data_IF_998273390240
#
_entry.id   IF_998273390240
#
_cell.length_a   1.000
_cell.length_b   1.000
_cell.length_c   1.000
_cell.angle_alpha   90.00
_cell.angle_beta   90.00
_cell.angle_gamma   90.00
#
_symmetry.space_group_name_H-M   'P 1'
#
loop_
_entity.id
_entity.type
_entity.pdbx_description
1 polymer ?
#
# COMPACT_ATOMS: atom_id res chain seq x y z
N UNK A 1 -11.81 7.59 -73.42
CA UNK A 1 -11.26 7.24 -72.25
C UNK A 1 -11.93 7.60 -71.40
N UNK A 2 -12.47 7.24 -70.51
CA UNK A 2 -13.46 5.96 -69.86
C UNK A 2 -12.75 5.99 -67.84
N UNK A 3 -13.79 6.84 -67.29
CA UNK A 3 -13.70 6.77 -65.91
C UNK A 3 -13.55 5.76 -65.37
N UNK A 4 -12.65 5.56 -64.23
CA UNK A 4 -14.05 4.68 -63.33
C UNK A 4 -13.15 5.03 -61.84
N UNK A 5 -14.25 5.60 -61.04
CA UNK A 5 -14.07 5.64 -60.23
C UNK A 5 -14.68 4.68 -58.78
N UNK A 6 -13.44 3.94 -58.64
CA UNK A 6 -14.01 2.72 -57.45
C UNK A 6 -14.77 3.45 -56.07
N UNK A 7 -15.26 3.34 -55.69
CA UNK A 7 -16.30 3.59 -54.50
C UNK A 7 -15.55 2.88 -53.51
N UNK A 8 -14.86 3.17 -52.24
CA UNK A 8 -14.56 2.26 -51.30
C UNK A 8 -15.87 2.47 -50.14
N UNK A 9 -16.35 1.21 -50.23
CA UNK A 9 -17.54 1.31 -49.06
C UNK A 9 -16.93 0.59 -47.86
N UNK A 10 -16.86 2.06 -46.73
CA UNK A 10 -15.89 1.53 -45.43
C UNK A 10 -17.52 0.73 -44.81
N UNK A 11 -17.69 -0.15 -44.56
CA UNK A 11 -18.66 -0.47 -43.33
C UNK A 11 -18.08 -0.21 -42.17
N UNK A 12 -19.15 0.49 -41.39
CA UNK A 12 -19.08 0.76 -40.33
C UNK A 12 -19.72 0.00 -39.87
N UNK A 13 -19.13 -1.18 -39.10
CA UNK A 13 -19.19 -1.89 -38.31
C UNK A 13 -20.05 -1.11 -37.03
N UNK A 14 -21.56 -1.54 -36.41
CA UNK A 14 -22.09 -0.35 -35.42
C UNK A 14 -21.32 -0.60 -33.87
N UNK A 15 -20.44 0.09 -33.51
CA UNK A 15 -19.92 -0.54 -31.79
C UNK A 15 -21.05 -0.41 -31.04
N UNK A 16 -21.52 -1.87 -30.79
CA UNK A 16 -23.01 -1.99 -29.83
C UNK A 16 -22.16 -1.68 -28.88
N UNK A 17 -22.70 -0.53 -28.31
CA UNK A 17 -22.94 -0.15 -26.56
C UNK A 17 -23.06 -1.52 -25.78
N UNK A 18 -23.77 -2.74 -26.39
CA UNK A 18 -24.06 -3.68 -25.22
C UNK A 18 -22.78 -4.42 -25.18
N UNK A 19 -21.85 -4.09 -25.87
CA UNK A 19 -20.56 -5.16 -26.27
C UNK A 19 -19.44 -4.65 -25.26
N UNK A 20 -19.51 -3.46 -24.61
CA UNK A 20 -18.58 -2.78 -23.42
C UNK A 20 -19.02 -3.43 -22.18
N UNK A 21 -19.28 -4.82 -21.72
CA UNK A 21 -19.89 -5.54 -20.87
C UNK A 21 -18.56 -5.71 -20.23
N UNK A 22 -17.71 -4.74 -19.18
CA UNK A 22 -16.61 -5.10 -18.70
C UNK A 22 -16.12 -6.43 -18.72
N UNK A 23 -15.67 -7.22 -19.27
CA UNK A 23 -15.45 -8.50 -18.57
C UNK A 23 -14.70 -8.65 -16.82
N UNK A 24 -15.65 -9.74 -16.65
CA UNK A 24 -15.76 -9.73 -15.15
C UNK A 24 -14.17 -10.10 -15.18
N UNK A 25 -13.71 -8.72 -13.87
CA UNK A 25 -12.28 -8.93 -13.61
C UNK A 25 -12.08 -9.83 -12.49
N UNK A 26 -11.19 -10.67 -12.81
CA UNK A 26 -10.56 -12.07 -12.06
C UNK A 26 -10.29 -11.64 -11.07
N UNK A 27 -11.03 -12.46 -9.97
CA UNK A 27 -11.03 -11.90 -7.93
C UNK A 27 -9.48 -11.17 -7.96
N UNK A 28 -8.82 -10.06 -7.90
CA UNK A 28 -7.83 -9.13 -7.20
C UNK A 28 -6.98 -10.22 -5.88
N UNK A 29 -6.70 -10.86 -6.21
CA UNK A 29 -5.71 -11.69 -4.76
C UNK A 29 -5.43 -10.09 -3.95
N UNK A 30 -5.70 -10.14 -3.41
CA UNK A 30 -5.43 -9.21 -1.72
C UNK A 30 -4.86 -9.83 -0.64
N UNK A 31 -3.34 -9.31 -0.65
CA UNK A 31 -2.54 -9.58 0.74
C UNK A 31 -2.60 -8.41 1.24
N UNK A 32 -2.27 -8.63 2.44
CA UNK A 32 -2.15 -8.12 3.70
C UNK A 32 -0.67 -7.81 4.43
N UNK A 33 -0.33 -6.74 4.60
CA UNK A 33 1.17 -6.74 5.12
C UNK A 33 0.91 -5.26 6.27
N UNK A 34 2.10 -5.72 7.22
CA UNK A 34 1.94 -4.39 8.39
C UNK A 34 3.83 -4.20 8.42
N UNK A 35 3.80 -3.16 8.17
CA UNK A 35 4.55 -2.06 8.72
C UNK A 35 4.96 -1.16 9.39
N UNK A 36 5.75 -1.30 10.56
CA UNK A 36 5.85 -0.61 11.81
C UNK A 36 7.38 0.19 11.81
N UNK A 37 7.99 1.88 11.43
CA UNK A 37 9.11 2.38 11.20
C UNK A 37 9.24 3.45 11.76
N UNK A 38 8.67 3.99 12.70
CA UNK A 38 8.55 5.32 13.68
C UNK A 38 7.11 5.42 13.68
N UNK A 39 7.01 6.97 13.07
CA UNK A 39 6.10 8.04 12.66
C UNK A 39 5.17 7.10 11.60
N UNK A 40 3.84 6.69 11.80
CA UNK A 40 3.00 6.44 10.87
C UNK A 40 2.57 6.68 9.88
N UNK A 41 2.49 8.43 9.69
CA UNK A 41 2.50 9.32 8.81
C UNK A 41 3.48 9.27 7.73
N UNK A 42 4.81 9.45 8.10
CA UNK A 42 5.92 9.29 7.35
C UNK A 42 5.88 7.78 6.47
N UNK A 43 5.78 6.60 7.22
CA UNK A 43 5.30 5.23 6.57
C UNK A 43 4.21 5.40 5.52
N UNK A 44 3.35 5.37 6.04
CA UNK A 44 2.32 5.43 4.93
C UNK A 44 2.69 6.67 3.80
N UNK A 45 2.53 7.88 3.90
CA UNK A 45 3.37 8.86 2.79
C UNK A 45 3.92 7.99 1.75
N UNK A 46 5.14 7.45 2.49
CA UNK A 46 6.58 7.07 1.39
C UNK A 46 6.05 5.59 1.20
N UNK A 47 5.05 4.85 0.89
CA UNK A 47 4.22 3.46 0.85
C UNK A 47 3.47 4.16 -0.84
N UNK A 48 2.66 5.24 -0.68
CA UNK A 48 1.54 5.95 -1.06
C UNK A 48 1.97 6.01 -1.87
N UNK A 49 3.22 7.30 -1.83
CA UNK A 49 4.11 7.69 -3.06
C UNK A 49 4.92 7.17 -3.89
N UNK A 50 5.27 5.63 -3.82
CA UNK A 50 6.09 5.13 -4.21
C UNK A 50 4.61 3.70 -4.87
N UNK A 51 3.93 3.30 -4.59
CA UNK A 51 3.47 2.06 -5.05
C UNK A 51 1.97 2.36 -4.40
N UNK A 52 1.88 3.55 -4.84
CA UNK A 52 0.02 3.63 -4.16
C UNK A 52 -0.51 4.45 -5.51
N UNK A 53 -2.46 4.19 -5.71
CA UNK A 53 -2.76 4.47 -7.02
C UNK A 53 -2.46 5.42 -7.64
N UNK A 54 -1.93 6.54 -7.19
CA UNK A 54 -1.43 7.84 -7.89
C UNK A 54 0.29 7.46 -7.79
N UNK A 55 1.05 6.71 -7.60
CA UNK A 55 2.15 6.90 -7.30
C UNK A 55 3.09 7.16 -8.71
N UNK A 56 3.85 8.22 -8.98
CA UNK A 56 4.85 8.70 -10.06
C UNK A 56 6.04 8.06 -9.83
N UNK A 57 6.60 7.53 -9.02
CA UNK A 57 7.76 7.55 -9.25
C UNK A 57 7.84 5.81 -9.89
N UNK A 58 6.83 4.95 -9.55
CA UNK A 58 6.55 3.69 -9.94
C UNK A 58 5.62 3.59 -10.60
N UNK A 59 5.37 3.58 -11.89
CA UNK A 59 4.00 3.79 -12.44
C UNK A 59 3.39 2.09 -13.04
N UNK A 60 4.66 1.11 -13.29
CA UNK A 60 4.04 -0.19 -13.06
C UNK A 60 4.10 -1.02 -11.88
N UNK A 61 4.04 -0.52 -11.02
CA UNK A 61 3.91 -0.98 -9.33
C UNK A 61 3.04 -0.56 -8.58
N UNK A 62 2.04 0.14 -9.15
CA UNK A 62 1.06 0.42 -8.58
C UNK A 62 0.12 -0.44 -8.00
N UNK A 63 0.63 -1.02 -6.95
CA UNK A 63 0.03 -2.55 -6.48
C UNK A 63 -0.66 -2.21 -4.99
N UNK A 64 -0.47 -1.10 -4.40
CA UNK A 64 -1.08 -0.55 -3.20
C UNK A 64 -2.34 -0.58 -3.54
N UNK A 65 -3.15 -1.38 -2.68
CA UNK A 65 -4.96 -0.68 -3.01
C UNK A 65 -5.31 -0.24 -1.86
N UNK A 66 -5.00 -0.26 -0.76
CA UNK A 66 -5.92 0.34 0.25
C UNK A 66 -4.52 0.24 1.53
N UNK A 67 -4.13 1.68 2.16
CA UNK A 67 -3.49 1.78 3.38
C UNK A 67 -4.79 2.39 4.91
N UNK A 68 -3.92 1.86 5.83
CA UNK A 68 -4.52 2.61 6.60
C UNK A 68 -3.57 2.70 8.35
N UNK A 69 -3.71 3.61 8.88
CA UNK A 69 -2.74 3.65 9.89
C UNK A 69 -3.16 3.13 11.71
N UNK A 70 -2.66 3.05 12.21
CA UNK A 70 -2.87 2.05 13.14
C UNK A 70 -2.15 1.60 14.57
N UNK A 71 -2.11 0.89 15.19
CA UNK A 71 -1.41 0.65 16.35
C UNK A 71 -0.95 -1.55 16.72
N UNK A 72 -0.12 -1.96 16.80
CA UNK A 72 0.39 -3.31 16.83
C UNK A 72 1.38 -3.48 17.87
N UNK A 73 1.76 -4.57 17.56
CA UNK A 73 2.55 -5.22 19.03
C UNK A 73 2.84 -5.18 20.00
N UNK A 74 1.93 -4.21 20.79
CA UNK A 74 1.80 -3.54 21.97
C UNK A 74 1.19 -4.62 23.05
N UNK A 75 0.87 -4.68 24.81
CA UNK A 75 1.07 -5.31 25.55
C UNK A 75 -1.08 -5.68 25.13
N UNK A 76 -0.88 -7.10 25.15
CA UNK A 76 -2.33 -7.20 24.80
C UNK A 76 -3.53 -7.32 26.02
N UNK A 77 -3.33 -6.70 26.91
CA UNK A 77 -4.19 -6.16 28.17
C UNK A 77 -5.13 -4.64 27.88
N UNK A 78 -4.27 -4.49 26.56
CA UNK A 78 -4.28 -2.82 26.39
C UNK A 78 -5.28 -3.03 24.90
N UNK A 79 -6.49 -3.34 24.71
CA UNK A 79 -7.19 -3.40 23.54
C UNK A 79 -7.73 -1.68 23.40
N UNK A 80 -7.48 -1.17 21.86
CA UNK A 80 -7.55 -0.37 20.94
C UNK A 80 -7.37 0.99 22.10
N UNK A 81 -5.86 1.07 21.97
CA UNK A 81 -5.36 2.01 22.73
C UNK A 81 -5.64 3.53 21.80
N UNK A 82 -5.81 4.76 22.79
CA UNK A 82 -5.91 5.88 21.94
C UNK A 82 -4.32 6.33 21.38
N UNK A 83 -4.31 7.49 20.90
CA UNK A 83 -3.28 8.10 20.36
C UNK A 83 -2.28 8.84 21.57
N UNK A 84 -3.40 9.29 23.02
CA UNK A 84 -2.46 9.72 23.87
C UNK A 84 -1.82 8.73 25.02
N UNK A 85 -2.07 7.44 24.85
CA UNK A 85 -1.92 6.53 25.54
C UNK A 85 -0.84 5.83 24.69
N UNK A 86 -0.73 5.85 23.83
CA UNK A 86 0.72 5.34 23.16
C UNK A 86 1.72 6.27 22.96
N UNK A 87 1.67 7.46 22.71
CA UNK A 87 2.31 8.34 22.96
C UNK A 87 2.51 8.95 24.40
N UNK A 88 2.56 7.99 25.46
CA UNK A 88 2.65 7.56 26.77
C UNK A 88 3.86 6.95 26.46
N UNK A 89 3.63 6.33 25.92
CA UNK A 89 4.76 4.81 25.79
C UNK A 89 5.00 3.97 26.77
N UNK A 90 3.23 3.94 27.76
CA UNK A 90 3.00 2.79 28.50
C UNK A 90 2.31 1.46 27.98
N UNK A 91 2.04 1.80 26.67
CA UNK A 91 1.11 0.63 26.04
C UNK A 91 2.02 -0.39 25.17
N UNK A 92 3.28 -0.02 25.16
CA UNK A 92 4.14 -0.98 24.29
C UNK A 92 3.67 -1.18 22.80
N UNK A 93 2.71 -0.60 22.47
CA UNK A 93 2.00 -0.71 21.01
C UNK A 93 3.09 0.30 19.99
N UNK A 94 3.53 -0.42 18.92
CA UNK A 94 4.15 0.51 17.66
C UNK A 94 2.94 0.91 16.74
N UNK A 95 3.42 2.63 16.38
CA UNK A 95 2.60 2.66 15.18
C UNK A 95 2.94 2.43 13.90
N UNK A 96 1.80 1.73 13.34
CA UNK A 96 2.35 1.30 11.89
C UNK A 96 1.22 1.01 10.75
N UNK A 97 1.80 0.96 9.92
CA UNK A 97 0.38 1.11 9.04
C UNK A 97 -0.09 -0.39 8.43
N UNK A 98 -1.34 -0.53 8.05
CA UNK A 98 -1.70 -1.35 7.55
C UNK A 98 -1.56 -1.53 6.02
N UNK A 99 -0.79 -2.12 4.85
CA UNK A 99 -1.08 -1.79 3.38
C UNK A 99 -2.00 -3.56 2.71
N UNK A 100 -3.11 -3.07 1.96
CA UNK A 100 -4.07 -4.14 1.47
C UNK A 100 -3.04 -3.74 -0.37
N UNK A 101 -2.48 -4.81 -0.91
CA UNK A 101 -2.16 -4.83 -1.83
C UNK A 101 -2.37 -6.04 -2.68
N UNK A 102 -2.49 -5.62 -4.08
CA UNK A 102 -2.29 -7.11 -5.02
C UNK A 102 -1.26 -7.83 -5.60
N UNK A 103 -0.27 -8.79 -5.21
CA UNK A 103 1.11 -9.56 -4.91
C UNK A 103 0.96 -10.07 -6.42
N UNK A 104 0.39 -9.45 -7.51
CA UNK A 104 0.62 -10.01 -9.17
C UNK A 104 1.01 -8.70 -9.80
N UNK A 105 1.48 -7.48 -9.21
CA UNK A 105 1.30 -5.96 -9.28
C UNK A 105 2.87 -6.03 -8.48
N UNK A 106 2.61 -5.80 -7.23
CA UNK A 106 3.92 -6.00 -6.11
C UNK A 106 3.81 -7.23 -5.02
N UNK A 107 4.58 -7.82 -5.11
CA UNK A 107 5.21 -8.54 -4.08
C UNK A 107 5.55 -8.31 -2.94
N UNK A 108 5.02 -9.13 -1.18
CA UNK A 108 5.64 -8.53 -0.39
C UNK A 108 7.03 -8.37 -0.63
N UNK A 109 7.80 -9.32 -0.73
CA UNK A 109 9.53 -9.13 -0.63
C UNK A 109 9.66 -7.73 -0.85
N UNK A 110 9.07 -7.10 -2.18
CA UNK A 110 9.36 -5.80 -2.68
C UNK A 110 8.76 -4.88 -1.81
N UNK A 111 7.57 -4.90 -0.91
CA UNK A 111 7.33 -3.71 -0.01
C UNK A 111 8.40 -4.34 1.20
N UNK A 112 8.63 -5.23 1.74
CA UNK A 112 9.77 -5.24 2.35
C UNK A 112 10.98 -4.26 2.15
N UNK A 113 11.77 -4.76 1.32
CA UNK A 113 13.14 -4.58 0.17
C UNK A 113 13.00 -2.97 0.44
N UNK A 114 11.57 -2.06 0.26
CA UNK A 114 11.57 -1.09 -0.16
C UNK A 114 11.42 -0.38 1.67
N UNK A 115 10.81 -1.25 2.37
CA UNK A 115 10.34 -0.47 3.70
C UNK A 115 11.77 -0.81 4.50
N UNK A 116 12.75 -1.54 4.77
CA UNK A 116 14.39 -1.27 4.97
C UNK A 116 15.24 -0.64 4.18
N UNK A 117 14.95 -0.01 2.87
CA UNK A 117 15.20 1.22 1.97
C UNK A 117 15.28 2.89 2.77
N UNK A 118 14.26 2.72 2.90
CA UNK A 118 12.93 3.60 3.62
C UNK A 118 13.46 4.63 4.61
N UNK A 119 13.67 3.83 5.63
CA UNK A 119 14.56 4.03 6.75
C UNK A 119 15.54 3.49 7.36
N UNK A 120 16.28 3.60 8.42
CA UNK A 120 17.52 3.05 8.61
C UNK A 120 16.99 1.97 9.92
N UNK A 121 17.01 0.79 9.92
CA UNK A 121 16.85 -0.16 10.59
C UNK A 121 17.95 -0.37 11.88
N UNK A 122 18.40 0.32 11.33
CA UNK A 122 19.74 -0.19 12.67
C UNK A 122 19.71 0.80 14.06
N UNK A 123 18.90 1.87 14.16
CA UNK A 123 18.35 3.07 14.97
C UNK A 123 17.46 2.40 15.69
N UNK A 124 17.66 1.78 16.75
CA UNK A 124 17.26 1.62 17.99
C UNK A 124 16.48 2.53 18.88
N UNK A 125 15.10 2.54 19.08
CA UNK A 125 14.31 4.07 19.71
C UNK A 125 14.84 5.19 18.97
N UNK A 126 14.61 5.76 17.66
CA UNK A 126 15.16 6.80 16.71
C UNK A 126 14.70 6.72 15.31
N UNK A 127 13.47 7.80 14.72
CA UNK A 127 13.59 7.58 13.21
C UNK A 127 13.84 9.47 13.24
N UNK A 128 14.83 9.53 12.56
CA UNK A 128 15.09 11.15 12.33
C UNK A 128 14.88 11.93 13.91
N UNK A 129 14.46 12.50 13.83
CA UNK A 129 13.71 14.14 15.33
C UNK A 129 12.94 13.31 16.10
N UNK A 130 12.35 12.38 15.60
CA UNK A 130 11.68 11.37 16.37
C UNK A 130 12.31 10.68 17.69
N UNK A 131 12.28 11.72 19.11
CA UNK A 131 12.86 10.54 20.02
C UNK A 131 12.11 10.35 21.36
N UNK A 132 12.13 8.90 21.04
CA UNK A 132 11.27 8.56 22.35
C UNK A 132 11.28 7.10 22.57
N UNK A 133 10.85 6.35 23.56
CA UNK A 133 11.05 4.81 23.51
C UNK A 133 10.39 3.87 22.79
N UNK A 134 10.41 4.23 20.88
CA UNK A 134 9.71 3.45 20.13
C UNK A 134 10.29 2.63 19.88
N UNK A 135 10.26 1.31 19.98
CA UNK A 135 10.69 -0.40 19.60
C UNK A 135 11.59 -0.05 18.09
N UNK A 136 12.62 -1.16 17.90
CA UNK A 136 12.90 -1.64 16.73
C UNK A 136 12.16 -2.02 15.20
N UNK A 137 12.27 -1.46 14.35
CA UNK A 137 11.57 -1.74 13.07
C UNK A 137 10.85 -3.29 13.41
N UNK A 138 9.51 -3.50 12.94
CA UNK A 138 8.56 -4.11 12.83
C UNK A 138 8.29 -4.72 11.64
N UNK A 139 7.94 -5.89 10.99
CA UNK A 139 7.50 -6.36 9.71
C UNK A 139 6.66 -7.42 10.14
N UNK A 140 5.70 -7.47 9.50
CA UNK A 140 4.80 -8.96 9.86
C UNK A 140 3.93 -9.11 8.82
N UNK A 141 4.11 -10.14 8.31
CA UNK A 141 2.59 -10.86 7.84
C UNK A 141 1.73 -10.88 8.49
N UNK A 142 1.46 -10.78 9.80
CA UNK A 142 0.45 -11.22 10.19
C UNK A 142 0.44 -10.59 12.02
N UNK A 143 -0.37 -9.30 11.37
CA UNK A 143 -0.32 -8.40 12.88
C UNK A 143 -1.57 -9.41 13.83
N UNK A 144 -1.17 -9.87 15.26
CA UNK A 144 -1.52 -10.70 15.71
C UNK A 144 -3.04 -9.59 16.57
N UNK A 145 -2.56 -8.32 16.42
CA UNK A 145 -3.79 -7.38 16.77
C UNK A 145 -3.15 -6.02 16.10
N UNK A 146 -4.59 -5.24 15.23
CA UNK A 146 -4.55 -4.08 14.86
C UNK A 146 -5.47 -3.20 15.09
N UNK A 147 -5.39 -1.94 15.64
CA UNK A 147 -6.28 -0.98 16.50
C UNK A 147 -6.28 0.01 15.55
#
# INVERSE_FOLDING_TARGET
>A
MFSILSSFFSSSVPIDAASYRAAPSDPVSTETAYFASGCFWGTEHIFQKHYGPQAKTNPDKRGILSTAVGYTGGNPKITKPSYEQVCSGRTDHAEAIKVEFDPRVVSYAELVEFFYRSHDPTTKNRQGNDSGTRMPSLESPYARSFY
#
